data_IF_300326332148
#
_entry.id   IF_300326332148
#
_cell.length_a   1.000
_cell.length_b   1.000
_cell.length_c   1.000
_cell.angle_alpha   90.00
_cell.angle_beta   90.00
_cell.angle_gamma   90.00
#
_symmetry.space_group_name_H-M   'P 1'
#
loop_
_entity.id
_entity.type
_entity.pdbx_description
1 polymer ?
#
# COMPACT_ATOMS: atom_id res chain seq x y z
N UNK A 1 13.38 16.27 62.92
CA UNK A 1 13.86 16.39 61.88
C UNK A 1 13.48 15.13 61.18
N UNK A 2 13.21 14.80 60.11
CA UNK A 2 12.70 13.39 58.81
C UNK A 2 11.72 13.82 58.55
N UNK A 3 11.57 14.87 57.32
CA UNK A 3 10.54 14.10 56.22
C UNK A 3 10.87 13.10 55.91
N UNK A 4 9.83 11.93 55.60
CA UNK A 4 9.76 11.23 54.98
C UNK A 4 9.63 11.55 53.08
N UNK A 5 10.43 11.14 52.67
CA UNK A 5 10.16 11.95 50.99
C UNK A 5 10.11 10.27 50.08
N UNK A 6 8.95 10.27 50.30
CA UNK A 6 8.97 8.63 49.38
C UNK A 6 9.39 9.91 47.81
N UNK A 7 10.57 8.36 47.24
CA UNK A 7 11.09 8.59 45.58
C UNK A 7 10.02 8.45 44.77
N UNK A 8 10.18 9.39 43.55
CA UNK A 8 9.11 9.86 42.91
C UNK A 8 8.66 8.44 42.01
N UNK A 9 7.48 8.15 42.01
CA UNK A 9 7.22 6.76 41.17
C UNK A 9 7.38 7.13 39.80
N UNK A 10 8.44 6.82 39.22
CA UNK A 10 8.87 6.80 37.62
C UNK A 10 7.95 6.17 36.79
N UNK A 11 7.01 6.78 36.16
CA UNK A 11 5.72 6.27 35.54
C UNK A 11 6.45 6.07 34.27
N UNK A 12 6.73 4.73 33.76
CA UNK A 12 7.49 4.68 32.55
C UNK A 12 6.45 4.44 31.99
N UNK A 13 6.00 5.00 31.08
CA UNK A 13 4.80 4.69 30.34
C UNK A 13 5.53 3.82 28.77
N UNK A 14 5.40 2.26 28.79
CA UNK A 14 5.93 1.51 28.13
C UNK A 14 4.32 1.93 26.48
N UNK A 15 5.00 3.04 25.69
CA UNK A 15 4.60 3.01 24.62
C UNK A 15 4.63 1.64 23.63
N UNK A 16 4.14 0.94 23.11
CA UNK A 16 4.16 -0.32 22.39
C UNK A 16 3.83 0.40 20.63
N UNK A 17 5.51 0.25 20.40
CA UNK A 17 5.29 1.36 18.87
C UNK A 17 5.14 -0.69 18.41
N UNK A 18 3.90 -0.47 17.17
CA UNK A 18 4.24 -1.72 16.20
C UNK A 18 5.08 -1.23 14.97
N UNK A 19 5.70 -2.02 14.78
CA UNK A 19 7.15 -1.83 13.25
C UNK A 19 6.10 -1.69 12.64
N UNK A 20 6.66 -0.32 11.43
CA UNK A 20 6.11 0.14 10.35
C UNK A 20 5.55 -1.07 9.49
N UNK A 21 4.55 -1.38 8.30
CA UNK A 21 4.74 -1.91 7.04
C UNK A 21 5.74 -2.08 6.44
N UNK A 22 6.70 -2.98 5.97
CA UNK A 22 7.32 -3.35 4.94
C UNK A 22 6.43 -2.46 3.72
N UNK A 23 7.33 -1.39 3.39
CA UNK A 23 6.63 -0.74 1.99
C UNK A 23 6.26 -1.79 0.82
N UNK A 24 5.54 -1.97 -0.02
CA UNK A 24 5.22 -3.08 -1.26
C UNK A 24 6.12 -2.60 -1.73
N UNK A 25 6.81 -4.03 -2.54
CA UNK A 25 7.87 -4.45 -3.29
C UNK A 25 7.35 -3.91 -4.84
N UNK A 26 7.11 -2.62 -5.04
CA UNK A 26 7.14 -2.72 -6.63
C UNK A 26 7.81 -3.15 -8.13
N UNK A 27 6.93 -3.80 -8.72
CA UNK A 27 7.56 -4.70 -10.00
C UNK A 27 7.85 -3.63 -10.49
N UNK A 28 8.64 -2.94 -10.84
CA UNK A 28 9.71 -1.78 -11.88
C UNK A 28 9.38 -2.64 -13.05
N UNK A 29 9.83 -3.74 -13.33
CA UNK A 29 9.70 -4.36 -14.92
C UNK A 29 8.11 -4.15 -15.54
N UNK A 30 7.41 -4.96 -14.48
CA UNK A 30 5.98 -4.99 -14.55
C UNK A 30 5.48 -3.59 -14.89
N UNK A 31 5.84 -2.42 -13.91
CA UNK A 31 5.21 -1.02 -14.02
C UNK A 31 5.37 -0.40 -15.71
N UNK A 32 6.92 -0.60 -16.12
CA UNK A 32 7.26 -0.35 -17.48
C UNK A 32 6.58 -0.88 -18.22
N UNK A 33 6.60 -2.49 -17.87
CA UNK A 33 5.30 -2.80 -19.44
C UNK A 33 4.05 -2.23 -19.84
N UNK A 34 3.32 -2.03 -18.25
CA UNK A 34 2.29 -1.41 -18.45
C UNK A 34 2.36 0.06 -18.84
N UNK A 35 3.16 1.00 -18.98
CA UNK A 35 3.41 1.87 -19.12
C UNK A 35 3.27 1.94 -20.46
N UNK A 36 4.21 1.05 -21.30
CA UNK A 36 4.74 0.65 -22.87
C UNK A 36 2.82 0.26 -23.68
N UNK A 37 2.34 -0.56 -22.65
CA UNK A 37 1.19 -0.96 -23.09
C UNK A 37 0.16 0.35 -23.21
N UNK A 38 -0.22 1.18 -22.41
CA UNK A 38 -0.66 2.49 -22.10
C UNK A 38 -0.96 2.84 -23.51
N UNK A 39 0.65 3.38 -23.30
CA UNK A 39 1.53 3.78 -24.93
C UNK A 39 0.80 3.39 -26.45
N UNK A 40 0.95 1.93 -26.26
CA UNK A 40 0.22 1.16 -27.64
C UNK A 40 -1.17 1.53 -27.55
N UNK A 41 -1.73 1.38 -26.53
CA UNK A 41 -3.37 1.28 -26.64
C UNK A 41 -3.84 2.87 -26.74
N UNK A 42 -2.84 4.01 -26.46
CA UNK A 42 -3.60 5.42 -26.76
C UNK A 42 -3.01 5.14 -28.26
N UNK A 43 -2.25 4.73 -29.09
CA UNK A 43 -1.95 5.01 -30.40
C UNK A 43 -2.74 4.11 -31.28
N UNK A 44 -3.81 3.98 -30.70
CA UNK A 44 -4.87 2.48 -31.55
C UNK A 44 -4.17 1.30 -31.57
N UNK A 45 -3.38 0.52 -30.99
CA UNK A 45 -2.89 -0.54 -31.31
C UNK A 45 -3.73 -1.24 -30.66
N UNK A 46 -3.87 -2.74 -31.62
CA UNK A 46 -4.88 -3.43 -31.24
C UNK A 46 -4.18 -5.34 -29.80
N UNK A 47 -5.60 -5.16 -29.13
CA UNK A 47 -4.87 -6.19 -28.12
C UNK A 47 -3.89 -7.03 -27.86
N UNK A 48 -3.85 -7.72 -29.64
CA UNK A 48 -2.77 -8.85 -29.23
C UNK A 48 -1.85 -8.57 -30.05
N UNK A 49 -1.79 -7.19 -30.63
CA UNK A 49 -0.38 -6.27 -30.65
C UNK A 49 0.61 -6.09 -29.45
N UNK A 50 -0.55 -5.88 -28.10
CA UNK A 50 0.16 -4.99 -27.28
C UNK A 50 0.30 -6.07 -26.23
N UNK A 51 -0.34 -7.57 -26.64
CA UNK A 51 0.16 -8.45 -25.56
C UNK A 51 1.28 -9.14 -25.72
N UNK A 52 1.52 -9.04 -27.30
CA UNK A 52 2.66 -9.58 -27.73
C UNK A 52 3.79 -9.08 -27.63
N UNK A 53 3.73 -7.71 -27.70
CA UNK A 53 5.19 -6.81 -27.05
C UNK A 53 5.24 -6.83 -25.74
N UNK A 54 3.93 -6.63 -24.62
CA UNK A 54 4.99 -6.19 -23.44
C UNK A 54 4.72 -7.40 -22.46
N UNK A 55 4.15 -8.49 -22.83
CA UNK A 55 4.32 -10.03 -22.14
C UNK A 55 3.00 -9.82 -21.13
N UNK A 56 2.82 -8.77 -21.12
CA UNK A 56 1.51 -8.77 -19.75
C UNK A 56 0.55 -9.92 -19.51
N UNK A 57 0.03 -10.11 -18.73
CA UNK A 57 -1.55 -10.80 -18.31
C UNK A 57 -2.70 -10.65 -19.73
N UNK A 58 -3.58 -11.27 -20.04
CA UNK A 58 -4.60 -11.19 -20.84
C UNK A 58 -5.79 -10.04 -19.76
N UNK A 59 -5.96 -10.56 -18.83
CA UNK A 59 -6.35 -9.52 -17.47
C UNK A 59 -6.20 -8.14 -17.36
N UNK A 60 -4.77 -7.94 -17.36
CA UNK A 60 -3.96 -7.26 -17.63
C UNK A 60 -4.25 -5.97 -18.38
N UNK A 61 -3.93 -6.84 -19.88
CA UNK A 61 -4.04 -5.77 -20.99
C UNK A 61 -6.10 -4.99 -20.99
N UNK A 62 -6.73 -6.06 -20.92
CA UNK A 62 -7.83 -5.64 -21.05
C UNK A 62 -8.49 -4.53 -19.90
N UNK A 63 -7.80 -4.79 -18.37
CA UNK A 63 -8.22 -3.88 -17.41
C UNK A 63 -7.78 -2.24 -18.08
N UNK A 64 -6.14 -2.59 -18.90
CA UNK A 64 -5.67 -1.19 -19.40
C UNK A 64 -6.10 -0.25 -20.53
N UNK A 65 -6.68 -1.69 -21.44
CA UNK A 65 -7.74 -0.89 -22.37
C UNK A 65 -9.37 -0.53 -21.61
N UNK A 66 -9.85 -0.72 -20.61
CA UNK A 66 -10.45 -0.17 -19.73
C UNK A 66 -10.48 1.28 -19.43
N UNK A 67 -9.13 1.44 -18.65
CA UNK A 67 -8.67 2.44 -18.49
C UNK A 67 -8.34 3.63 -19.06
N UNK A 68 -8.02 3.29 -20.76
CA UNK A 68 -7.52 4.24 -21.22
C UNK A 68 -8.86 4.57 -22.02
N UNK A 69 -10.02 3.51 -22.34
CA UNK A 69 -11.28 4.49 -22.69
C UNK A 69 -11.71 5.23 -21.98
N UNK A 70 -11.76 4.98 -20.23
CA UNK A 70 -12.38 5.75 -19.48
C UNK A 70 -12.10 7.13 -19.44
N UNK A 71 -10.51 7.42 -19.69
CA UNK A 71 -9.31 8.18 -19.99
C UNK A 71 -9.66 9.16 -21.43
N UNK A 72 -9.58 8.85 -22.47
CA UNK A 72 -10.40 9.02 -24.02
C UNK A 72 -11.63 10.18 -23.26
N UNK A 73 -12.69 9.44 -22.82
CA UNK A 73 -13.76 9.71 -22.68
C UNK A 73 -13.80 11.73 -21.81
N UNK A 74 -12.84 11.00 -20.88
CA UNK A 74 -12.84 13.00 -19.98
C UNK A 74 -11.35 13.12 -19.91
N UNK A 75 -10.70 13.65 -21.09
CA UNK A 75 -9.45 13.74 -21.08
C UNK A 75 -8.96 15.07 -20.60
N UNK A 76 -9.96 15.70 -19.89
CA UNK A 76 -9.52 17.22 -19.11
C UNK A 76 -9.83 16.98 -17.42
N UNK A 77 -9.41 15.62 -17.44
CA UNK A 77 -9.60 15.32 -15.81
C UNK A 77 -7.35 14.80 -15.16
N UNK A 78 -6.98 15.58 -14.96
CA UNK A 78 -5.12 15.44 -14.86
C UNK A 78 -5.87 14.45 -13.28
N UNK A 79 -5.31 13.53 -13.54
CA UNK A 79 -4.71 12.46 -12.59
C UNK A 79 -3.58 12.74 -11.76
N UNK A 80 -3.22 13.51 -10.79
CA UNK A 80 -2.20 13.94 -10.15
C UNK A 80 -1.60 12.93 -9.60
N UNK A 81 -0.24 12.72 -9.77
CA UNK A 81 0.30 11.49 -9.41
C UNK A 81 0.91 11.33 -8.42
N UNK A 82 0.47 12.36 -6.95
CA UNK A 82 0.32 11.94 -5.77
C UNK A 82 -0.89 12.20 -5.05
N UNK A 83 -2.01 10.82 -5.39
CA UNK A 83 -3.22 10.96 -4.49
C UNK A 83 -2.22 10.37 -3.14
N UNK A 84 -3.11 11.81 -2.24
CA UNK A 84 -3.29 11.48 -0.39
C UNK A 84 -3.81 10.14 -0.66
N UNK A 85 -3.34 9.20 0.04
CA UNK A 85 -3.74 7.78 0.45
C UNK A 85 -5.57 8.69 0.56
N UNK A 86 -6.12 8.25 0.38
CA UNK A 86 -8.14 8.23 0.74
C UNK A 86 -7.66 7.51 2.24
N UNK A 87 -8.27 8.65 3.26
CA UNK A 87 -8.04 7.79 4.44
C UNK A 87 -9.38 6.57 4.52
N UNK A 88 -8.88 5.46 4.65
CA UNK A 88 -9.96 4.30 5.00
C UNK A 88 -10.71 4.81 6.49
N UNK A 89 -11.88 4.79 6.48
CA UNK A 89 -12.94 5.13 7.57
C UNK A 89 -13.10 3.61 7.67
N UNK A 90 -12.61 3.40 9.23
CA UNK A 90 -12.73 1.84 9.84
C UNK A 90 -13.95 1.83 10.24
N UNK A 91 -14.79 1.21 9.03
CA UNK A 91 -16.44 1.09 9.42
C UNK A 91 -16.65 -0.23 8.92
N UNK A 92 -16.71 -1.01 9.34
CA UNK A 92 -17.61 -2.42 9.81
C UNK A 92 -17.14 -3.39 9.42
N UNK A 93 -16.80 -4.61 10.25
CA UNK A 93 -16.50 -6.03 9.98
C UNK A 93 -17.43 -6.86 9.30
N UNK A 94 -17.53 -7.56 8.24
CA UNK A 94 -18.31 -8.29 7.69
C UNK A 94 -17.89 -9.75 6.82
N UNK A 95 -17.40 -10.94 7.77
CA UNK A 95 -17.98 -11.85 7.52
C UNK A 95 -16.71 -13.21 6.58
N UNK A 96 -16.11 -13.76 7.24
CA UNK A 96 -15.41 -14.83 6.68
C UNK A 96 -14.60 -15.38 5.71
N UNK A 97 -13.83 -16.17 5.74
CA UNK A 97 -13.05 -17.14 5.91
C UNK A 97 -11.71 -17.22 4.81
N UNK A 98 -11.14 -17.99 4.15
CA UNK A 98 -10.09 -19.06 4.99
C UNK A 98 -8.88 -18.65 5.82
N UNK A 99 -8.73 -20.22 6.32
CA UNK A 99 -7.11 -20.41 7.36
C UNK A 99 -6.11 -20.41 6.80
N UNK A 100 -4.87 -20.33 6.93
CA UNK A 100 -3.46 -20.90 6.85
C UNK A 100 -2.51 -20.17 7.77
N UNK A 101 -1.70 -20.84 8.34
CA UNK A 101 -0.57 -20.29 9.30
C UNK A 101 -0.63 -19.65 10.57
N UNK A 102 0.11 -20.25 11.47
CA UNK A 102 -0.16 -19.17 12.71
C UNK A 102 1.50 -18.65 12.17
N UNK A 103 1.82 -17.59 11.79
CA UNK A 103 3.52 -17.15 11.68
C UNK A 103 4.17 -16.67 12.75
N UNK A 104 5.07 -16.86 12.91
CA UNK A 104 5.89 -16.91 14.18
C UNK A 104 5.65 -15.46 15.13
N UNK A 105 6.09 -15.54 17.09
CA UNK A 105 6.03 -14.97 17.56
C UNK A 105 7.11 -13.82 17.36
N UNK A 106 7.12 -12.90 16.60
CA UNK A 106 7.78 -11.80 17.14
C UNK A 106 7.84 -10.86 18.15
N UNK A 107 8.24 -11.12 19.07
CA UNK A 107 7.95 -10.73 20.57
C UNK A 107 8.51 -9.16 20.39
N UNK A 108 7.55 -8.48 21.29
CA UNK A 108 7.50 -7.38 21.02
C UNK A 108 8.78 -6.73 21.88
N UNK A 109 9.48 -5.73 21.08
CA UNK A 109 10.35 -5.05 21.68
C UNK A 109 10.26 -3.98 22.41
N UNK A 110 10.01 -3.88 24.12
CA UNK A 110 9.83 -2.74 24.13
C UNK A 110 10.93 -1.77 24.08
N UNK A 111 10.82 -0.60 23.97
CA UNK A 111 12.24 0.34 24.35
C UNK A 111 11.31 1.53 25.26
N UNK A 112 12.15 1.50 26.29
CA UNK A 112 12.25 2.52 27.41
C UNK A 112 12.87 4.27 26.87
N UNK A 113 12.00 5.24 26.98
CA UNK A 113 12.44 6.57 26.90
C UNK A 113 12.55 7.16 28.00
N UNK A 114 13.93 7.32 28.41
CA UNK A 114 13.72 8.68 29.58
C UNK A 114 13.87 10.19 28.80
N UNK A 115 12.85 10.97 29.50
CA UNK A 115 12.78 12.43 29.23
C UNK A 115 14.25 13.03 30.24
N UNK A 116 14.85 13.93 29.85
CA UNK A 116 15.56 14.68 30.79
C UNK A 116 15.36 16.00 31.01
#
# INVERSE_FOLDING_TARGET
>A
MAEDIDPPEQTAETVTVLPARPWPVFNVDRARAELIAIEMLTRGASYLRVRHATGLAPKEVRRLQTLVAEEAQNPATPRIVCRTPARVHPGRPRGSAPPSQPDETAEPVQMTFTLD
#
